data_IF_744218043505
#
_entry.id   IF_744218043505
#
_cell.length_a   1.000
_cell.length_b   1.000
_cell.length_c   1.000
_cell.angle_alpha   90.00
_cell.angle_beta   90.00
_cell.angle_gamma   90.00
#
_symmetry.space_group_name_H-M   'P 1'
#
loop_
_entity.id
_entity.type
_entity.pdbx_description
1 polymer ?
#
# COMPACT_ATOMS: atom_id res chain seq x y z
N UNK A 1 18.17 -58.44 6.86
CA UNK A 1 17.44 -57.85 5.43
C UNK A 1 17.01 -56.37 6.03
N UNK A 2 17.79 -56.06 4.70
CA UNK A 2 17.75 -54.10 4.52
C UNK A 2 16.72 -53.47 3.85
N UNK A 3 16.33 -53.09 4.14
CA UNK A 3 15.06 -52.25 3.15
C UNK A 3 15.57 -50.64 2.51
N UNK A 4 15.45 -50.41 1.74
CA UNK A 4 15.98 -48.96 0.74
C UNK A 4 15.26 -47.72 1.24
N UNK A 5 16.03 -47.34 2.33
CA UNK A 5 15.70 -45.77 2.43
C UNK A 5 16.37 -44.51 1.42
N UNK A 6 16.06 -44.45 0.23
CA UNK A 6 16.48 -43.37 -0.41
C UNK A 6 15.96 -43.04 -2.01
N UNK A 7 14.38 -42.40 -1.68
CA UNK A 7 14.32 -41.61 -2.79
C UNK A 7 12.79 -40.56 -3.12
N UNK A 8 13.18 -39.58 -2.13
CA UNK A 8 11.95 -38.61 -1.89
C UNK A 8 12.68 -37.24 -1.25
N UNK A 9 14.00 -36.81 -1.99
CA UNK A 9 14.55 -35.50 -1.74
C UNK A 9 14.86 -34.78 -3.07
N UNK A 10 14.64 -35.72 -4.12
CA UNK A 10 14.92 -34.71 -5.64
C UNK A 10 13.99 -33.95 -6.18
N UNK A 11 12.46 -33.91 -5.84
CA UNK A 11 11.27 -33.65 -6.63
C UNK A 11 11.07 -32.16 -5.98
N UNK A 12 11.32 -31.72 -4.56
CA UNK A 12 11.56 -30.67 -4.37
C UNK A 12 12.24 -29.56 -4.78
N UNK A 13 13.72 -29.99 -4.54
CA UNK A 13 14.51 -28.56 -5.63
C UNK A 13 14.32 -28.47 -7.09
N UNK A 14 13.54 -28.86 -7.82
CA UNK A 14 13.71 -28.53 -9.22
C UNK A 14 12.52 -27.47 -9.49
N UNK A 15 11.58 -27.45 -8.74
CA UNK A 15 10.84 -25.96 -9.35
C UNK A 15 11.33 -24.66 -8.74
N UNK A 16 11.82 -24.74 -7.31
CA UNK A 16 12.10 -23.75 -6.45
C UNK A 16 13.06 -22.69 -7.61
N UNK A 17 14.25 -23.22 -8.14
CA UNK A 17 15.10 -22.63 -8.64
C UNK A 17 14.19 -21.48 -10.23
N UNK A 18 13.69 -22.39 -10.68
CA UNK A 18 12.80 -21.81 -12.38
C UNK A 18 11.91 -20.47 -11.96
N UNK A 19 11.45 -20.90 -10.45
CA UNK A 19 10.54 -19.77 -10.43
C UNK A 19 11.30 -18.61 -9.45
N UNK A 20 12.21 -18.72 -8.61
CA UNK A 20 13.16 -17.90 -8.44
C UNK A 20 14.27 -16.84 -9.65
N UNK A 21 14.48 -17.68 -10.95
CA UNK A 21 15.18 -17.17 -11.50
C UNK A 21 13.80 -16.20 -12.71
N UNK A 22 12.34 -16.58 -12.91
CA UNK A 22 11.69 -16.04 -13.52
C UNK A 22 10.94 -14.58 -12.39
N UNK A 23 11.12 -14.56 -11.46
CA UNK A 23 10.40 -13.79 -10.19
C UNK A 23 12.11 -12.44 -10.48
N UNK A 24 13.23 -13.12 -10.26
CA UNK A 24 13.85 -12.08 -10.60
C UNK A 24 14.24 -11.54 -11.85
N UNK A 25 13.60 -12.21 -13.07
CA UNK A 25 13.29 -11.44 -14.00
C UNK A 25 12.14 -10.42 -14.32
N UNK A 26 11.67 -10.93 -13.75
CA UNK A 26 10.06 -9.75 -13.72
C UNK A 26 10.52 -8.68 -12.80
N UNK A 27 11.20 -9.10 -11.82
CA UNK A 27 11.47 -7.56 -10.93
C UNK A 27 12.72 -6.72 -11.68
N UNK A 28 13.52 -7.46 -12.90
CA UNK A 28 14.30 -6.13 -13.29
C UNK A 28 13.48 -5.51 -14.66
N UNK A 29 12.41 -6.29 -15.10
CA UNK A 29 11.58 -5.81 -16.01
C UNK A 29 10.74 -4.98 -15.74
N UNK A 30 10.09 -4.98 -14.13
CA UNK A 30 9.74 -4.10 -13.79
C UNK A 30 10.04 -2.33 -13.31
N UNK A 31 11.81 -2.76 -13.00
CA UNK A 31 12.53 -2.04 -12.27
C UNK A 31 12.96 -1.10 -13.56
N UNK A 32 13.13 -1.87 -14.74
CA UNK A 32 13.07 -1.44 -15.86
C UNK A 32 11.83 0.04 -16.54
N UNK A 33 10.95 -0.85 -16.11
CA UNK A 33 9.57 0.27 -16.57
C UNK A 33 9.95 0.90 -15.69
N UNK A 34 10.21 1.12 -14.72
CA UNK A 34 9.46 2.48 -13.63
C UNK A 34 10.61 3.32 -14.36
N UNK A 35 12.30 2.69 -14.67
CA UNK A 35 12.92 4.37 -15.15
C UNK A 35 12.38 4.65 -16.36
N UNK A 36 11.79 3.82 -17.31
CA UNK A 36 10.94 4.78 -18.52
C UNK A 36 10.28 5.12 -17.98
N UNK A 37 9.34 5.22 -17.22
CA UNK A 37 7.70 6.17 -16.70
C UNK A 37 8.88 6.98 -15.86
N UNK A 38 9.76 7.05 -15.10
CA UNK A 38 10.36 8.66 -14.42
C UNK A 38 10.69 9.35 -15.92
N UNK A 39 11.48 9.01 -16.55
CA UNK A 39 12.26 9.71 -17.54
C UNK A 39 11.30 10.14 -18.52
N UNK A 40 10.42 9.31 -19.14
CA UNK A 40 9.62 9.39 -20.37
C UNK A 40 7.95 9.70 -20.26
N UNK A 41 7.38 8.99 -19.21
CA UNK A 41 6.09 9.21 -18.51
C UNK A 41 5.50 7.93 -18.86
N UNK A 42 4.35 7.86 -18.62
CA UNK A 42 2.99 6.53 -19.11
C UNK A 42 3.01 6.29 -20.66
N UNK A 43 3.25 7.40 -21.32
CA UNK A 43 3.00 6.95 -22.69
C UNK A 43 3.85 6.53 -23.47
N UNK A 44 5.17 6.48 -22.65
CA UNK A 44 6.67 5.40 -23.55
C UNK A 44 6.70 4.14 -22.32
N UNK A 45 5.44 3.67 -21.61
CA UNK A 45 5.66 2.34 -21.27
C UNK A 45 4.72 1.43 -22.60
N UNK A 46 6.00 1.21 -23.44
CA UNK A 46 5.93 0.10 -24.39
C UNK A 46 6.47 -0.78 -23.95
N UNK A 47 6.02 -2.39 -24.42
CA UNK A 47 6.38 -3.43 -24.67
C UNK A 47 7.72 -3.29 -25.40
N UNK A 48 8.01 -2.58 -26.22
CA UNK A 48 8.89 -2.62 -26.92
C UNK A 48 10.49 -1.46 -26.20
N UNK A 49 9.54 -0.40 -25.95
CA UNK A 49 11.07 0.38 -24.87
C UNK A 49 11.26 0.23 -23.65
N UNK A 50 10.40 -0.86 -23.13
CA UNK A 50 10.49 -1.18 -21.77
C UNK A 50 11.73 -2.98 -21.67
N UNK A 51 11.51 -3.23 -22.89
CA UNK A 51 12.28 -4.84 -23.02
C UNK A 51 13.37 -4.35 -23.62
N UNK A 52 13.80 -2.69 -24.25
CA UNK A 52 15.12 -2.77 -24.80
C UNK A 52 15.77 -1.99 -23.07
N UNK A 53 15.18 -1.23 -22.83
CA UNK A 53 15.44 -0.75 -21.29
C UNK A 53 16.12 -2.14 -20.16
N UNK A 54 15.68 -3.26 -20.50
CA UNK A 54 15.61 -4.60 -19.57
C UNK A 54 16.75 -5.55 -19.87
N UNK A 55 17.26 -4.89 -20.75
CA UNK A 55 17.79 -5.57 -21.65
C UNK A 55 17.59 -7.34 -22.08
N UNK A 56 16.17 -7.40 -22.44
CA UNK A 56 15.40 -8.51 -22.80
C UNK A 56 15.13 -8.66 -23.80
N UNK A 57 14.59 -9.87 -24.61
CA UNK A 57 13.99 -9.62 -25.93
C UNK A 57 12.43 -9.51 -25.39
N UNK A 58 11.82 -8.79 -26.78
CA UNK A 58 10.60 -8.18 -26.55
C UNK A 58 9.77 -9.55 -26.22
N UNK A 59 9.92 -10.72 -26.75
CA UNK A 59 9.60 -12.32 -26.90
C UNK A 59 9.11 -12.63 -25.41
N UNK A 60 10.59 -12.40 -24.91
CA UNK A 60 10.71 -12.74 -23.00
C UNK A 60 10.10 -12.17 -22.26
N UNK A 61 9.94 -10.64 -22.97
CA UNK A 61 8.60 -9.58 -22.27
C UNK A 61 7.35 -10.61 -22.28
N UNK A 62 6.83 -11.06 -23.29
CA UNK A 62 5.59 -10.67 -23.64
C UNK A 62 4.92 -12.12 -22.64
N UNK A 63 5.96 -12.91 -22.30
CA UNK A 63 5.62 -14.35 -21.18
C UNK A 63 5.38 -13.53 -20.07
N UNK A 64 5.39 -12.39 -19.53
CA UNK A 64 4.63 -11.93 -18.25
C UNK A 64 3.98 -10.73 -18.21
N UNK A 65 3.92 -9.90 -19.41
CA UNK A 65 3.62 -8.14 -19.68
C UNK A 65 3.19 -8.55 -21.06
N UNK A 66 2.03 -8.60 -21.43
CA UNK A 66 1.57 -9.15 -23.18
C UNK A 66 1.34 -7.63 -23.98
N UNK A 67 1.23 -6.74 -22.43
CA UNK A 67 0.43 -5.31 -23.67
C UNK A 67 1.65 -4.34 -22.47
N UNK A 68 1.20 -3.25 -22.95
CA UNK A 68 1.65 -1.72 -22.20
C UNK A 68 0.31 -2.03 -20.57
N UNK A 69 -0.66 -2.13 -20.98
CA UNK A 69 -1.72 -2.04 -19.75
C UNK A 69 -1.05 -2.86 -18.57
N UNK A 70 -0.56 -4.31 -18.88
CA UNK A 70 0.16 -5.38 -18.25
C UNK A 70 0.93 -4.92 -17.76
N UNK A 71 1.57 -3.74 -18.09
CA UNK A 71 2.83 -3.28 -17.66
C UNK A 71 2.98 -1.81 -16.46
N UNK A 72 1.51 -1.38 -16.88
CA UNK A 72 0.88 -0.80 -15.72
C UNK A 72 0.23 -0.99 -14.46
N UNK A 73 -0.62 -2.32 -14.46
CA UNK A 73 -1.07 -3.09 -13.49
C UNK A 73 0.34 -3.32 -12.61
N UNK A 74 1.23 -3.99 -13.39
CA UNK A 74 2.25 -5.03 -12.56
C UNK A 74 3.12 -3.72 -11.30
N UNK A 75 3.21 -2.67 -12.48
CA UNK A 75 4.01 -1.37 -11.29
C UNK A 75 2.84 -0.81 -10.42
N UNK A 76 1.53 -0.59 -10.69
CA UNK A 76 0.48 -0.44 -9.78
C UNK A 76 0.91 -1.83 -8.48
N UNK A 77 0.54 -2.83 -9.00
CA UNK A 77 0.30 -3.30 -8.07
C UNK A 77 2.33 -3.47 -6.89
N UNK A 78 3.33 -3.54 -7.68
CA UNK A 78 4.44 -3.07 -6.85
C UNK A 78 4.04 -2.04 -5.79
N UNK A 79 3.64 -0.84 -6.26
CA UNK A 79 3.69 0.39 -5.48
C UNK A 79 2.63 -0.02 -4.12
N UNK A 80 1.08 -0.72 -4.54
CA UNK A 80 0.11 -0.98 -3.16
C UNK A 80 0.74 -2.16 -2.57
N UNK A 81 1.46 -2.94 -3.14
CA UNK A 81 2.29 -4.02 -2.12
C UNK A 81 3.25 -3.24 -1.02
N UNK A 82 4.13 -1.83 -1.47
CA UNK A 82 5.19 -1.31 -0.51
C UNK A 82 4.55 -0.57 0.81
N UNK A 83 3.28 -0.11 0.12
CA UNK A 83 2.18 1.14 0.43
C UNK A 83 1.85 -0.26 2.28
N UNK A 84 0.67 -1.29 1.60
CA UNK A 84 0.47 -1.87 2.82
C UNK A 84 1.53 -2.64 3.03
N UNK A 85 2.60 -3.16 2.92
CA UNK A 85 3.59 -3.47 3.77
C UNK A 85 3.94 -2.49 4.78
N UNK A 86 4.23 -1.34 4.13
CA UNK A 86 4.58 -0.55 5.49
C UNK A 86 3.08 -0.03 6.80
N UNK A 87 1.80 -0.16 6.18
CA UNK A 87 0.49 -0.23 6.93
C UNK A 87 0.75 -1.82 7.70
N UNK A 88 1.02 -2.77 7.43
CA UNK A 88 1.37 -3.77 8.69
C UNK A 88 2.16 -3.29 9.56
N UNK A 89 3.58 -2.56 9.11
CA UNK A 89 4.20 -2.01 10.30
C UNK A 89 4.09 -1.64 11.35
N UNK A 90 2.65 -0.57 10.86
CA UNK A 90 2.27 0.20 11.91
C UNK A 90 1.12 -0.59 12.64
N UNK A 91 0.74 -1.24 11.77
CA UNK A 91 -0.57 -2.38 13.13
C UNK A 91 0.78 -3.03 14.07
N UNK A 92 1.87 -3.50 13.62
CA UNK A 92 3.07 -4.27 14.55
C UNK A 92 3.41 -3.50 15.51
N UNK A 93 3.24 -2.18 15.44
CA UNK A 93 4.44 -1.22 16.51
C UNK A 93 3.55 -0.67 17.33
N UNK A 94 1.74 -0.50 16.53
CA UNK A 94 1.19 0.05 17.77
C UNK A 94 0.05 -1.03 18.63
N UNK A 95 0.92 -2.23 18.58
CA UNK A 95 0.66 -3.11 19.48
C UNK A 95 1.29 -3.04 20.73
N UNK A 96 2.57 -2.52 20.13
CA UNK A 96 3.81 -2.76 21.45
C UNK A 96 4.18 -1.40 21.59
N UNK A 97 3.64 -0.35 21.17
CA UNK A 97 3.87 0.95 21.31
C UNK A 97 3.09 2.08 21.63
N UNK A 98 3.68 3.22 21.96
CA UNK A 98 2.25 4.54 22.39
C UNK A 98 2.45 5.40 21.56
N UNK A 99 1.96 5.96 20.69
CA UNK A 99 1.82 6.94 19.62
C UNK A 99 1.12 8.08 20.52
N UNK A 100 1.47 9.48 20.69
CA UNK A 100 1.39 10.57 21.16
C UNK A 100 0.22 10.92 20.24
N UNK A 101 0.59 10.73 18.82
CA UNK A 101 0.04 11.55 17.44
C UNK A 101 0.14 10.76 15.90
N UNK A 102 -1.23 9.50 16.37
CA UNK A 102 -0.99 8.44 15.59
C UNK A 102 -1.44 8.93 13.97
N UNK A 103 -1.96 9.99 13.78
CA UNK A 103 -2.38 10.86 12.16
C UNK A 103 -1.40 11.57 11.89
N UNK A 104 -0.48 11.85 12.82
CA UNK A 104 0.99 12.58 12.24
C UNK A 104 1.62 11.17 12.02
N UNK A 105 1.87 10.63 12.75
CA UNK A 105 2.98 9.44 12.43
C UNK A 105 2.54 8.86 10.85
N UNK A 106 1.34 8.50 10.80
CA UNK A 106 1.03 8.10 9.35
C UNK A 106 0.89 8.67 8.36
N UNK A 107 0.66 9.89 8.59
CA UNK A 107 0.61 10.89 7.16
C UNK A 107 1.83 11.40 6.94
N UNK A 108 3.05 11.88 8.02
CA UNK A 108 4.59 12.03 7.88
C UNK A 108 4.97 10.45 7.03
N UNK A 109 4.51 9.59 7.07
CA UNK A 109 5.48 8.66 6.56
C UNK A 109 4.85 8.05 5.42
N UNK A 110 3.64 8.34 4.68
CA UNK A 110 3.10 7.96 3.65
C UNK A 110 3.58 9.31 2.90
N UNK A 111 3.83 10.40 2.99
CA UNK A 111 4.55 11.91 2.85
C UNK A 111 5.62 11.53 2.22
N UNK A 112 6.38 10.84 3.00
CA UNK A 112 7.79 10.46 2.68
C UNK A 112 7.77 9.26 1.33
N UNK A 113 6.72 8.31 1.60
CA UNK A 113 7.09 7.24 0.39
C UNK A 113 6.71 8.14 -0.90
N UNK A 114 5.44 9.06 -0.28
CA UNK A 114 5.06 10.05 -1.91
C UNK A 114 6.48 10.77 -1.94
N UNK A 115 7.66 11.19 -1.33
CA UNK A 115 8.50 12.01 -1.67
C UNK A 115 9.65 11.02 -2.74
N UNK A 116 10.05 9.65 -2.07
CA UNK A 116 10.76 8.75 -2.16
C UNK A 116 10.32 7.90 -3.70
N UNK A 117 9.26 7.74 -3.52
CA UNK A 117 8.59 7.23 -4.59
C UNK A 117 8.10 7.63 -5.83
N UNK A 118 9.39 8.10 -6.84
CA UNK A 118 8.94 9.00 -7.94
C UNK A 118 8.20 7.91 -9.40
N UNK A 119 8.35 7.18 -9.24
CA UNK A 119 7.42 6.02 -9.98
C UNK A 119 6.08 5.69 -9.55
N UNK A 120 5.76 5.83 -8.51
CA UNK A 120 4.52 5.80 -8.04
C UNK A 120 3.96 7.33 -8.34
N UNK A 121 4.44 8.60 -7.93
CA UNK A 121 3.67 9.84 -8.47
C UNK A 121 3.78 9.68 -9.73
N UNK A 122 4.56 9.33 -10.70
CA UNK A 122 4.73 9.84 -12.52
C UNK A 122 3.59 8.70 -12.66
N UNK A 123 3.60 7.65 -12.32
CA UNK A 123 2.42 6.61 -12.07
C UNK A 123 0.37 6.84 -12.01
N UNK A 124 0.40 7.52 -10.72
CA UNK A 124 -0.54 7.77 -10.46
C UNK A 124 -1.24 9.74 -11.29
N UNK A 125 0.08 10.59 -11.18
CA UNK A 125 -0.10 11.99 -11.70
C UNK A 125 -0.06 11.74 -13.05
N UNK A 126 0.06 10.84 -13.90
CA UNK A 126 0.09 10.96 -15.51
C UNK A 126 -1.12 10.37 -16.12
N UNK A 127 -1.74 10.55 -16.93
CA UNK A 127 -2.53 9.94 -17.34
C UNK A 127 -2.56 8.62 -18.42
N UNK A 128 -3.78 7.35 -17.79
CA UNK A 128 -3.91 6.54 -19.04
C UNK A 128 -3.58 5.32 -17.35
N UNK A 129 -3.82 5.24 -16.15
CA UNK A 129 -4.56 4.55 -15.81
C UNK A 129 -5.43 3.49 -16.32
N UNK A 130 -5.00 2.21 -16.05
CA UNK A 130 -6.32 1.49 -16.57
C UNK A 130 -7.24 1.69 -15.59
N UNK A 131 -8.74 0.82 -16.21
CA UNK A 131 -9.62 0.22 -15.57
C UNK A 131 -9.33 -0.56 -14.23
N UNK A 132 -8.74 -1.63 -14.62
CA UNK A 132 -8.09 -2.79 -13.64
C UNK A 132 -6.96 -2.05 -12.36
N UNK A 133 -6.07 -1.30 -13.01
CA UNK A 133 -5.67 -0.30 -11.78
C UNK A 133 -6.69 0.60 -10.82
N UNK A 134 -7.41 1.21 -11.54
CA UNK A 134 -8.21 2.01 -10.85
C UNK A 134 -9.60 0.69 -10.50
N UNK A 135 -9.83 -0.48 -9.84
CA UNK A 135 -10.49 -1.64 -9.48
C UNK A 135 -9.28 -2.10 -8.64
N UNK A 136 -8.01 -1.80 -8.68
CA UNK A 136 -6.71 -2.47 -7.77
C UNK A 136 -7.09 -1.21 -6.07
N UNK A 137 -6.87 -0.18 -7.12
CA UNK A 137 -6.82 0.70 -6.15
C UNK A 137 -8.34 1.10 -5.55
N UNK A 138 -9.42 0.82 -5.69
CA UNK A 138 -10.18 0.72 -4.76
C UNK A 138 -10.17 -0.46 -3.20
N UNK A 139 -9.95 -1.63 -4.14
CA UNK A 139 -9.73 -2.61 -3.02
C UNK A 139 -8.25 -2.48 -1.92
N UNK A 140 -7.07 -1.53 -2.70
CA UNK A 140 -5.92 -1.56 -1.78
C UNK A 140 -6.35 -0.37 -1.10
N UNK A 141 -7.16 0.64 -1.27
CA UNK A 141 -7.74 1.45 -0.06
C UNK A 141 -8.75 0.89 1.28
N UNK A 142 -9.63 -0.53 1.07
CA UNK A 142 -10.43 -0.93 1.44
C UNK A 142 -9.20 -1.78 2.77
N UNK A 143 -7.90 -2.55 2.36
CA UNK A 143 -6.96 -2.89 2.89
C UNK A 143 -6.27 -2.10 4.08
N UNK A 144 -6.20 -0.64 3.18
CA UNK A 144 -5.50 0.63 3.87
C UNK A 144 -6.77 1.05 5.10
N UNK A 145 -7.79 0.78 5.09
CA UNK A 145 -8.80 0.99 6.04
C UNK A 145 -8.66 -0.01 6.74
N UNK A 146 -8.78 -1.31 6.44
CA UNK A 146 -8.68 -2.42 7.94
C UNK A 146 -7.47 -2.12 8.03
N UNK A 147 -6.37 -1.95 8.14
CA UNK A 147 -5.25 -1.29 8.73
C UNK A 147 -5.05 -0.40 9.38
N UNK A 148 -5.98 0.64 9.23
CA UNK A 148 -6.09 2.28 10.02
C UNK A 148 -6.77 1.39 11.57
N UNK A 149 -8.09 0.89 10.94
CA UNK A 149 -8.83 0.25 11.81
C UNK A 149 -8.30 -0.57 13.06
N UNK A 150 -6.96 -1.43 12.91
CA UNK A 150 -6.14 -2.70 13.15
C UNK A 150 -5.62 -1.94 14.68
N UNK A 151 -4.96 -0.21 13.76
CA UNK A 151 -4.11 0.25 14.39
C UNK A 151 -4.55 0.82 15.74
N UNK A 152 -5.98 1.46 15.45
CA UNK A 152 -6.99 2.21 16.08
C UNK A 152 -7.05 1.28 17.37
N UNK A 153 -7.38 -0.12 16.96
CA UNK A 153 -7.92 -1.10 18.32
C UNK A 153 -5.91 -1.17 18.63
N UNK A 154 -5.37 -1.51 18.30
CA UNK A 154 -4.41 -1.65 19.23
C UNK A 154 -3.65 -0.74 20.06
N UNK A 155 -4.42 0.44 19.38
CA UNK A 155 -3.74 1.53 20.44
C UNK A 155 -4.66 2.14 21.62
N UNK A 156 -6.02 1.46 21.43
CA UNK A 156 -6.91 1.54 22.61
C UNK A 156 -8.00 2.40 22.14
N UNK A 157 -8.00 3.39 20.94
CA UNK A 157 -8.13 4.77 20.86
C UNK A 157 -10.17 4.31 20.45
N UNK A 158 -10.25 2.90 19.71
CA UNK A 158 -11.19 2.84 19.61
C UNK A 158 -12.21 1.13 20.23
N UNK A 159 -13.22 0.83 20.35
CA UNK A 159 -13.55 -0.52 20.50
C UNK A 159 -14.00 -1.30 18.69
N UNK A 160 -13.87 -2.29 18.85
CA UNK A 160 -14.07 -2.75 17.76
C UNK A 160 -15.75 -3.03 17.89
N UNK A 161 -16.51 -1.89 16.90
CA UNK A 161 -17.65 -1.81 17.10
C UNK A 161 -18.39 -1.70 15.78
N UNK A 162 -19.74 -1.73 15.30
CA UNK A 162 -20.11 -1.66 13.81
C UNK A 162 -20.01 -0.39 13.33
N UNK A 163 -19.64 0.67 12.16
CA UNK A 163 -19.79 1.60 11.59
C UNK A 163 -18.05 1.93 11.95
N UNK A 164 -17.10 1.28 12.62
CA UNK A 164 -15.96 1.97 12.54
C UNK A 164 -14.60 1.67 11.14
N UNK A 165 -15.51 0.63 10.53
CA UNK A 165 -14.79 0.40 9.09
C UNK A 165 -15.19 1.54 8.20
N UNK A 166 -16.47 1.53 7.87
CA UNK A 166 -16.90 2.87 7.22
C UNK A 166 -16.16 4.11 7.16
N UNK A 167 -15.72 4.09 8.83
CA UNK A 167 -15.58 5.62 9.56
C UNK A 167 -13.65 5.32 9.19
N UNK A 168 -13.39 4.31 9.00
CA UNK A 168 -11.46 4.03 8.38
C UNK A 168 -11.43 4.31 6.97
N UNK A 169 -12.22 3.62 6.48
CA UNK A 169 -12.47 4.16 4.84
C UNK A 169 -12.66 5.13 4.98
N UNK A 170 -13.44 6.00 5.43
CA UNK A 170 -13.95 7.26 4.76
C UNK A 170 -12.27 8.53 5.29
N UNK A 171 -11.86 8.13 6.26
CA UNK A 171 -10.48 8.83 6.53
C UNK A 171 -9.93 8.58 5.25
N UNK A 172 -8.90 7.36 5.12
CA UNK A 172 -8.11 7.01 4.05
C UNK A 172 -8.71 7.66 3.01
N UNK A 173 -9.80 7.63 2.34
CA UNK A 173 -10.19 8.47 1.09
C UNK A 173 -9.81 9.75 0.76
N UNK A 174 -9.76 10.55 2.01
CA UNK A 174 -10.20 11.82 2.52
C UNK A 174 -8.55 12.38 2.52
N UNK A 175 -7.62 11.57 3.38
CA UNK A 175 -5.94 11.48 3.44
C UNK A 175 -5.33 11.35 2.22
N UNK A 176 -5.94 10.13 1.18
CA UNK A 176 -5.72 10.22 -0.11
C UNK A 176 -5.50 10.75 -1.08
N UNK A 177 -6.83 11.91 -0.84
CA UNK A 177 -7.24 12.88 -1.72
C UNK A 177 -6.59 13.87 -1.77
N UNK A 178 -6.37 14.39 0.12
CA UNK A 178 -5.54 15.58 0.40
C UNK A 178 -4.12 15.44 -0.35
N UNK A 179 -3.45 14.14 0.16
CA UNK A 179 -1.88 13.95 -0.56
C UNK A 179 -1.93 14.13 -1.79
N UNK A 180 -2.30 13.21 -2.89
CA UNK A 180 -2.65 13.64 -4.11
C UNK A 180 -2.85 14.65 -4.44
N UNK A 181 -3.78 15.71 -4.18
CA UNK A 181 -3.51 17.18 -4.55
C UNK A 181 -2.20 17.49 -3.76
N UNK A 182 -1.74 17.66 -3.05
CA UNK A 182 -0.64 18.51 -2.15
C UNK A 182 0.84 17.79 -2.98
N UNK A 183 1.01 16.80 -3.32
CA UNK A 183 2.18 16.13 -4.61
C UNK A 183 1.49 16.49 -5.83
N UNK A 184 0.68 16.80 -6.40
CA UNK A 184 0.31 17.52 -7.50
C UNK A 184 0.74 18.36 -7.80
N UNK A 185 0.71 19.57 -6.49
CA UNK A 185 0.64 20.63 -6.69
C UNK A 185 2.39 21.53 -6.33
N UNK A 186 3.36 20.49 -5.37
CA UNK A 186 4.59 20.79 -5.09
C UNK A 186 5.04 19.30 -4.89
N UNK A 187 6.18 18.76 -6.11
CA UNK A 187 7.05 17.39 -5.81
C UNK A 187 7.27 17.12 -4.44
N UNK A 188 7.58 18.13 -3.51
CA UNK A 188 7.82 17.85 -1.63
C UNK A 188 6.57 17.42 -0.83
N UNK A 189 5.53 18.19 -1.64
CA UNK A 189 4.35 17.42 -0.84
C UNK A 189 3.99 18.94 -0.47
N UNK A 190 3.09 19.97 -0.93
CA UNK A 190 1.87 21.27 -0.38
C UNK A 190 2.28 21.23 1.28
N UNK A 191 3.46 21.56 1.97
CA UNK A 191 3.52 21.44 3.36
C UNK A 191 1.98 22.56 4.34
N UNK A 192 1.44 23.38 3.50
CA UNK A 192 0.01 23.42 4.42
C UNK A 192 -0.74 22.80 4.42
N UNK A 193 -0.86 22.11 3.22
CA UNK A 193 -2.18 21.19 3.05
C UNK A 193 -1.83 19.81 3.27
N UNK A 194 -0.75 19.28 3.38
CA UNK A 194 -0.64 18.14 4.46
C UNK A 194 -0.32 18.62 5.96
N UNK A 195 -0.72 19.52 6.62
CA UNK A 195 -0.90 20.00 8.10
C UNK A 195 -1.86 20.37 8.14
N UNK A 196 -3.02 20.94 7.21
CA UNK A 196 -4.54 21.00 6.98
C UNK A 196 -5.11 19.69 7.25
N UNK A 197 -4.70 18.54 6.33
CA UNK A 197 -4.85 17.44 6.46
C UNK A 197 -4.54 16.83 7.68
N UNK A 198 -3.42 17.22 8.61
CA UNK A 198 -3.37 16.39 9.80
C UNK A 198 -4.46 16.85 10.80
N UNK A 199 -4.89 18.20 10.69
CA UNK A 199 -5.60 18.97 11.62
C UNK A 199 -7.10 18.27 11.76
N UNK A 200 -7.80 18.20 10.14
CA UNK A 200 -8.73 17.14 9.85
C UNK A 200 -8.54 16.27 10.25
N UNK A 201 -8.04 15.32 10.17
CA UNK A 201 -8.18 14.02 10.26
C UNK A 201 -7.75 13.55 12.20
N UNK A 202 -7.47 14.73 12.68
CA UNK A 202 -6.98 14.80 14.58
C UNK A 202 -8.45 14.59 14.69
N UNK A 203 -9.35 15.78 14.04
CA UNK A 203 -10.15 15.85 14.68
C UNK A 203 -11.19 14.88 14.04
N UNK A 204 -11.08 14.73 12.93
CA UNK A 204 -11.86 13.12 12.52
C UNK A 204 -11.95 12.13 13.78
N UNK A 205 -10.63 11.96 14.16
CA UNK A 205 -10.30 10.55 15.10
C UNK A 205 -10.66 11.10 16.57
N UNK A 206 -11.06 11.96 16.73
CA UNK A 206 -11.53 12.71 17.94
C UNK A 206 -12.90 11.98 18.17
N UNK A 207 -13.66 12.82 17.02
CA UNK A 207 -15.02 12.44 16.61
C UNK A 207 -15.26 10.98 17.28
N UNK A 208 -14.45 10.24 16.46
CA UNK A 208 -14.36 8.79 15.87
C UNK A 208 -14.01 8.05 17.04
N UNK A 209 -13.15 8.31 17.60
CA UNK A 209 -13.00 7.95 19.64
C UNK A 209 -14.36 7.78 20.57
N UNK A 210 -14.74 9.51 20.27
CA UNK A 210 -16.22 9.50 21.18
C UNK A 210 -16.88 8.96 20.74
N UNK A 211 -17.83 8.40 19.64
CA UNK A 211 -18.43 7.43 19.19
C UNK A 211 -18.33 5.77 19.31
N UNK A 212 -16.53 5.75 18.85
CA UNK A 212 -16.62 4.39 19.24
C UNK A 212 -15.32 3.98 20.41
N UNK A 213 -14.94 5.04 20.87
CA UNK A 213 -14.36 4.55 22.15
C UNK A 213 -14.71 3.13 22.97
N UNK A 214 -13.78 2.28 23.89
CA UNK A 214 -14.01 1.72 24.46
C UNK A 214 -14.90 2.12 25.97
N UNK A 215 -16.42 1.79 25.35
CA UNK A 215 -17.12 1.69 27.32
C UNK A 215 -16.64 0.87 28.36
N UNK A 216 -15.33 1.54 28.99
CA UNK A 216 -14.90 1.14 30.74
C UNK A 216 -16.05 0.79 31.10
N UNK A 217 -16.33 0.01 31.39
CA UNK A 217 -17.57 -0.61 32.47
C UNK A 217 -17.95 0.34 33.64
N UNK A 218 -18.65 1.36 33.52
CA UNK A 218 -18.88 2.17 34.40
C UNK A 218 -20.12 1.72 34.82
N UNK A 219 -20.56 0.24 35.01
CA UNK A 219 -21.67 0.23 35.37
C UNK A 219 -21.77 -1.41 36.83
N UNK A 220 -21.29 -0.67 37.32
CA UNK A 220 -20.87 -1.37 38.78
C UNK A 220 -20.94 -0.12 40.19
N UNK A 221 -21.84 1.03 39.99
CA UNK A 221 -21.94 1.65 41.19
C UNK A 221 -23.71 2.10 41.20
N UNK A 222 -24.76 1.44 41.23
CA UNK A 222 -25.90 1.77 41.58
C UNK A 222 -26.68 0.76 42.32
N UNK A 223 -26.34 -0.13 43.27
CA UNK A 223 -27.34 -0.64 44.05
C UNK A 223 -28.19 0.47 45.03
N UNK A 224 -29.03 0.50 45.33
CA UNK A 224 -30.16 1.42 45.85
C UNK A 224 -29.85 0.61 47.39
N UNK A 225 -29.60 1.56 48.42
CA UNK A 225 -29.97 0.74 49.93
C UNK A 225 -31.45 0.75 49.99
#
# INVERSE_FOLDING_TARGET
MSGPIAEETGAVLRRTPQQARSKARLARVLKAAERVLIAEGVPALTTTRVAAEAGVSVGSLYQYLPDRDAIIDALAATYFAQLEAVMEEFVRSAATERWSDPVGVLIDTYAGLYRTEQGFRALWFGSGLTDRTRAADREHKRRMADGVRRVLLALGIAGDAEGLGPACHAAVLAADALAQEAFRRDAEGDAALLDEAKVMLRGYLTALAARHGRQDGSAAANAPL
#
